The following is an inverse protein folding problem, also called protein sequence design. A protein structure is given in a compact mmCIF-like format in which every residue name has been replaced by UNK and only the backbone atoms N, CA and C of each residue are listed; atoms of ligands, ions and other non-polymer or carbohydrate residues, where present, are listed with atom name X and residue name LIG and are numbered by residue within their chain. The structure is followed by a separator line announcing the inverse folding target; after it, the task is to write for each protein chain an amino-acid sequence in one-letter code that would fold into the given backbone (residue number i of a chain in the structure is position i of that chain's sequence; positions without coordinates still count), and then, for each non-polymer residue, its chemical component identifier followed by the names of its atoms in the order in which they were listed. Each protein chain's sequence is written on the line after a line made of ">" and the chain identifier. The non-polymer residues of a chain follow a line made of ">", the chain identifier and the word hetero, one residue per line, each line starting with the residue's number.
data_IF_800634601658
#
_entry.id   IF_800634601658
#
_cell.length_a   1.000
_cell.length_b   1.000
_cell.length_c   1.000
_cell.angle_alpha   90.00
_cell.angle_beta   90.00
_cell.angle_gamma   90.00
#
_symmetry.space_group_name_H-M   'P 1'
#
loop_
_entity.id
_entity.type
_entity.pdbx_description
1 polymer ?
#
# COMPACT_ATOMS: atom_id res chain seq x y z
N UNK A 1 -12.77 -11.91 0.19
CA UNK A 1 -11.30 -11.83 0.81
C UNK A 1 -11.28 -13.15 1.57
N UNK A 2 -9.68 -13.95 1.56
CA UNK A 2 -9.83 -15.00 2.49
C UNK A 2 -9.90 -14.29 3.68
N UNK A 3 -10.43 -15.25 4.48
CA UNK A 3 -10.66 -14.18 5.94
C UNK A 3 -9.48 -15.03 6.70
N UNK A 4 -8.53 -14.18 7.04
CA UNK A 4 -7.55 -14.89 7.87
C UNK A 4 -7.86 -14.78 9.09
N UNK A 5 -7.51 -16.65 9.18
CA UNK A 5 -8.11 -17.43 10.75
C UNK A 5 -7.11 -17.00 11.97
N UNK A 6 -6.99 -15.67 11.97
CA UNK A 6 -6.30 -14.87 13.26
C UNK A 6 -6.91 -14.41 13.74
N UNK A 7 -6.99 -14.26 15.14
CA UNK A 7 -7.46 -13.27 15.97
C UNK A 7 -7.12 -11.72 16.07
N UNK A 8 -8.01 -10.57 16.24
CA UNK A 8 -8.24 -9.35 15.92
C UNK A 8 -7.45 -8.78 17.07
N UNK A 9 -6.57 -9.39 18.38
CA UNK A 9 -5.87 -8.86 19.30
C UNK A 9 -4.62 -9.18 19.06
N UNK A 10 -4.69 -10.48 18.19
CA UNK A 10 -2.97 -10.84 18.00
C UNK A 10 -2.47 -9.82 16.71
N UNK A 11 -3.80 -9.41 15.74
CA UNK A 11 -3.54 -8.24 14.42
C UNK A 11 -3.21 -6.80 15.12
N UNK A 12 -3.82 -6.51 15.93
CA UNK A 12 -3.99 -4.66 16.54
C UNK A 12 -2.19 -5.05 17.74
N UNK A 13 -1.95 -5.93 18.07
CA UNK A 13 -1.06 -5.91 18.85
C UNK A 13 0.66 -6.23 17.90
N UNK A 14 0.81 -6.90 16.98
CA UNK A 14 1.13 -6.37 16.00
C UNK A 14 1.24 -5.41 15.13
N UNK A 15 0.43 -4.66 14.99
CA UNK A 15 0.49 -3.38 14.37
C UNK A 15 1.29 -2.17 15.36
N UNK A 16 0.68 -2.38 16.91
CA UNK A 16 1.05 -1.38 17.68
C UNK A 16 3.02 -1.75 18.02
N UNK A 17 3.54 -3.29 17.74
CA UNK A 17 4.82 -3.55 17.94
C UNK A 17 5.70 -2.64 16.21
N UNK A 18 4.94 -2.66 15.66
CA UNK A 18 5.83 -1.87 14.14
C UNK A 18 5.51 -0.25 14.46
N UNK A 19 4.24 -0.01 15.04
CA UNK A 19 4.62 1.69 14.83
C UNK A 19 5.29 1.76 16.21
N UNK A 20 5.53 1.19 17.23
CA UNK A 20 6.87 1.27 18.65
C UNK A 20 8.49 1.08 17.96
N UNK A 21 8.21 0.32 16.53
CA UNK A 21 9.95 -0.09 16.30
C UNK A 21 10.89 1.19 15.98
N UNK A 22 12.38 1.15 16.39
CA UNK A 22 13.09 2.16 16.22
C UNK A 22 13.29 2.32 14.37
N UNK A 23 13.42 0.95 13.34
CA UNK A 23 13.14 0.70 12.37
C UNK A 23 12.36 1.33 11.64
N UNK A 24 10.95 1.44 12.17
CA UNK A 24 9.95 1.69 11.05
C UNK A 24 9.58 3.38 11.50
N UNK A 25 9.40 3.35 9.88
CA UNK A 25 8.77 4.89 9.93
C UNK A 25 6.90 4.72 9.36
N UNK A 26 6.69 5.74 10.04
CA UNK A 26 4.97 6.10 9.36
C UNK A 26 4.86 7.00 8.47
N UNK A 27 5.06 6.62 7.80
CA UNK A 27 4.68 7.62 6.27
C UNK A 27 2.86 8.22 6.26
N UNK A 28 2.79 9.41 6.62
CA UNK A 28 0.99 9.57 6.53
C UNK A 28 0.70 10.23 4.82
N UNK A 29 0.02 9.82 4.80
CA UNK A 29 -0.60 10.58 3.27
C UNK A 29 -1.12 12.00 3.33
N UNK A 30 -0.94 13.02 2.15
CA UNK A 30 -0.93 14.14 2.26
C UNK A 30 -2.10 14.68 0.98
N UNK A 31 -2.76 15.36 1.50
CA UNK A 31 -3.59 16.15 -0.19
C UNK A 31 -3.48 16.13 -1.01
N UNK A 32 -2.22 16.30 -1.66
CA UNK A 32 -1.73 15.43 -2.89
C UNK A 32 -2.16 14.09 -3.36
N UNK A 33 -1.59 13.50 -2.03
CA UNK A 33 -1.31 11.65 -2.86
C UNK A 33 -3.16 11.68 -2.95
N UNK A 34 -4.01 12.17 -2.03
CA UNK A 34 -5.51 11.91 -2.18
C UNK A 34 -5.78 12.18 -3.85
N UNK A 35 -5.22 13.45 -4.31
CA UNK A 35 -5.77 14.18 -5.55
C UNK A 35 -5.32 13.15 -6.45
N UNK A 36 -3.59 12.70 -6.40
CA UNK A 36 -2.97 11.98 -7.08
C UNK A 36 -4.18 10.41 -6.93
N UNK A 37 -4.43 9.40 -5.92
CA UNK A 37 -5.18 8.36 -6.19
C UNK A 37 -6.63 8.57 -6.76
N UNK A 38 -7.21 9.65 -6.38
CA UNK A 38 -8.60 10.33 -6.84
C UNK A 38 -8.61 10.29 -9.10
N UNK A 39 -7.42 11.13 -8.78
CA UNK A 39 -6.89 11.58 -10.52
C UNK A 39 -6.54 9.93 -11.00
N UNK A 40 -5.95 9.06 -10.50
CA UNK A 40 -5.68 8.30 -11.18
C UNK A 40 -7.11 6.95 -11.15
N UNK A 41 -7.92 6.74 -10.19
CA UNK A 41 -9.64 6.47 -10.52
C UNK A 41 -9.91 6.51 -11.34
N UNK A 42 -10.29 7.66 -11.79
CA UNK A 42 -10.98 8.51 -12.55
C UNK A 42 -10.40 8.34 -13.96
N UNK A 43 -9.01 8.67 -14.32
CA UNK A 43 -8.35 8.21 -15.39
C UNK A 43 -8.55 7.15 -15.91
N UNK A 44 -8.17 6.16 -14.95
CA UNK A 44 -7.70 4.76 -15.90
C UNK A 44 -9.46 4.19 -15.67
N UNK A 45 -10.40 4.48 -15.25
CA UNK A 45 -12.50 4.50 -15.71
C UNK A 45 -12.51 3.25 -14.33
N UNK A 46 -11.51 3.49 -13.02
CA UNK A 46 -11.36 2.31 -12.07
C UNK A 46 -13.08 2.92 -10.71
N UNK A 47 -12.78 1.23 -10.33
CA UNK A 47 -14.27 1.62 -8.91
C UNK A 47 -13.63 2.34 -7.61
N UNK A 48 -14.37 2.59 -6.85
CA UNK A 48 -13.47 3.12 -5.69
C UNK A 48 -12.90 2.47 -4.77
N UNK A 49 -13.08 1.48 -4.73
CA UNK A 49 -12.93 0.35 -3.85
C UNK A 49 -11.68 -0.02 -4.00
N UNK A 50 -10.66 0.49 -5.58
CA UNK A 50 -9.51 0.63 -5.58
C UNK A 50 -8.87 1.96 -4.80
N UNK A 51 -9.16 2.88 -4.18
CA UNK A 51 -8.99 3.83 -3.46
C UNK A 51 -7.28 3.88 -2.91
N UNK A 52 -7.88 2.75 -2.03
CA UNK A 52 -6.40 2.30 -0.79
C UNK A 52 -5.30 2.15 -1.38
N UNK A 53 -5.46 1.28 -2.81
CA UNK A 53 -4.47 0.38 -3.80
C UNK A 53 -3.97 1.81 -4.07
N UNK A 54 -4.45 2.84 -4.56
CA UNK A 54 -3.57 3.91 -5.37
C UNK A 54 -3.18 5.13 -4.64
N UNK A 55 -3.28 5.02 -3.18
CA UNK A 55 -3.07 5.82 -2.04
C UNK A 55 -1.63 4.88 -2.02
N UNK A 56 -1.73 3.83 -1.41
CA UNK A 56 -0.20 2.72 -1.46
C UNK A 56 0.98 2.87 -2.49
N UNK A 57 -0.12 2.77 -3.88
CA UNK A 57 0.87 3.48 -4.80
C UNK A 57 1.65 5.11 -4.48
N UNK A 58 0.84 5.65 -4.00
CA UNK A 58 1.20 7.19 -4.36
C UNK A 58 1.97 7.01 -3.18
N UNK A 59 1.95 6.78 -1.94
CA UNK A 59 3.27 6.46 -1.14
C UNK A 59 4.18 5.84 -1.47
N UNK A 60 4.29 5.00 -2.13
CA UNK A 60 5.29 4.49 -2.50
C UNK A 60 6.03 4.64 -3.31
N UNK A 61 5.78 5.62 -3.99
CA UNK A 61 6.68 6.42 -4.66
C UNK A 61 7.42 7.69 -3.95
N UNK A 62 6.96 7.48 -2.68
CA UNK A 62 7.65 8.49 -2.20
C UNK A 62 8.95 7.75 -1.42
N UNK A 63 8.93 6.64 -1.29
CA UNK A 63 9.35 5.79 -0.57
C UNK A 63 10.25 5.00 -1.41
N UNK A 64 10.14 4.69 -3.13
CA UNK A 64 10.39 4.04 -3.95
C UNK A 64 10.64 2.58 -3.73
N UNK A 65 9.78 1.69 -2.50
CA UNK A 65 9.95 0.60 -2.25
C UNK A 65 7.93 -0.11 -2.14
N UNK A 66 7.85 -1.16 -2.29
CA UNK A 66 6.51 -1.43 -1.94
C UNK A 66 6.46 -3.22 -1.65
N UNK A 67 6.26 -3.31 -0.13
CA UNK A 67 6.43 -4.91 0.32
C UNK A 67 4.66 -5.08 -0.07
N UNK A 68 4.39 -6.30 -1.09
CA UNK A 68 2.81 -6.63 -1.58
C UNK A 68 2.95 -8.13 -1.79
N UNK A 69 2.12 -8.92 -1.41
CA UNK A 69 1.65 -10.07 -2.44
C UNK A 69 1.00 -10.38 -3.22
N UNK A 70 0.04 -8.76 -3.39
CA UNK A 70 -0.80 -8.42 -4.53
C UNK A 70 -0.66 -8.24 -5.82
N UNK A 71 -0.64 -9.52 -7.08
CA UNK A 71 -0.48 -9.58 -8.17
C UNK A 71 -0.69 -7.95 -8.70
N UNK A 72 -1.78 -7.45 -8.91
CA UNK A 72 -2.11 -6.47 -9.51
C UNK A 72 -1.28 -5.23 -9.10
N UNK A 73 -0.68 -5.15 -7.61
CA UNK A 73 -0.41 -3.21 -6.83
C UNK A 73 1.28 -3.96 -7.57
N UNK A 74 1.47 -4.97 -7.53
CA UNK A 74 2.80 -5.38 -7.84
C UNK A 74 3.27 -4.84 -9.37
N UNK A 75 2.20 -5.10 -10.43
CA UNK A 75 2.09 -4.65 -11.55
C UNK A 75 2.11 -3.33 -11.74
N UNK A 76 1.47 -2.67 -11.08
CA UNK A 76 1.10 -1.20 -11.19
C UNK A 76 2.12 -0.54 -10.60
N UNK A 77 3.47 -0.88 -9.55
CA UNK A 77 4.31 -0.42 -8.89
C UNK A 77 6.09 -0.84 -10.22
N UNK A 78 5.81 -1.49 -10.20
CA UNK A 78 6.71 -2.11 -11.56
C UNK A 78 6.39 -1.10 -12.85
N UNK A 79 5.50 -0.66 -13.43
CA UNK A 79 5.50 0.09 -14.27
C UNK A 79 5.94 1.90 -14.07
N UNK A 80 5.99 2.10 -12.41
CA UNK A 80 6.10 3.16 -11.98
C UNK A 80 8.16 3.34 -11.29
N UNK A 81 8.57 2.44 -11.74
CA UNK A 81 10.08 1.94 -11.11
C UNK A 81 10.26 1.97 -9.65
N UNK A 82 8.74 1.51 -9.52
CA UNK A 82 9.29 1.55 -7.73
C UNK A 82 9.48 -0.03 -7.17
N UNK A 83 10.00 -0.03 -6.47
CA UNK A 83 11.70 -1.63 -6.06
C UNK A 83 10.33 -2.50 -5.74
N UNK A 84 10.16 -3.71 -5.77
CA UNK A 84 8.78 -4.21 -4.72
C UNK A 84 9.51 -5.73 -3.95
N UNK A 85 9.05 -5.86 -3.17
CA UNK A 85 9.40 -6.77 -2.02
C UNK A 85 8.25 -8.08 -1.90
N UNK A 86 8.45 -9.25 -1.58
CA UNK A 86 9.60 -10.13 -2.12
C UNK A 86 9.91 -9.74 -3.65
N UNK A 87 10.72 -9.82 -4.21
CA UNK A 87 11.16 -10.20 -6.11
C UNK A 87 10.25 -11.17 -6.68
N UNK A 88 10.01 -11.78 -5.76
CA UNK A 88 9.37 -13.44 -6.63
C UNK A 88 8.35 -13.70 -5.38
N UNK A 89 6.86 -14.27 -6.00
CA UNK A 89 5.65 -14.66 -5.21
C UNK A 89 6.19 -16.16 -5.34
#
# INVERSE_FOLDING_TARGET
>A
MRTLKIEIGKVAYKVEEYLQYHKAELVNETPEDIGRALSLIEKEGLNLSQYNDKIILSLAIKVASLATFDRKLRKQASARRIQILPERL
#
